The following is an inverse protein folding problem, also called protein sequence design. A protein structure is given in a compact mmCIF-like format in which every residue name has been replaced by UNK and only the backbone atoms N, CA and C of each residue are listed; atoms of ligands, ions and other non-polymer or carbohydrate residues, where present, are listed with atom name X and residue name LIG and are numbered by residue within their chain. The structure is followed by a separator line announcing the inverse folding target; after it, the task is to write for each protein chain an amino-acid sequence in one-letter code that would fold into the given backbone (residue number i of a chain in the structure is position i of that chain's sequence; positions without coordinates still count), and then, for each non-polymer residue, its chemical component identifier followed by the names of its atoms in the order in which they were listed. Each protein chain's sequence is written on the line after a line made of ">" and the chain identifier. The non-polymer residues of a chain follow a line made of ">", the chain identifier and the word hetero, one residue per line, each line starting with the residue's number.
data_IF_820134206801
#
_entry.id   IF_820134206801
#
_cell.length_a   1.000
_cell.length_b   1.000
_cell.length_c   1.000
_cell.angle_alpha   90.00
_cell.angle_beta   90.00
_cell.angle_gamma   90.00
#
_symmetry.space_group_name_H-M   'P 1'
#
loop_
_entity.id
_entity.type
_entity.pdbx_description
1 polymer ?
#
# COMPACT_ATOMS: atom_id res chain seq x y z
N UNK A 1 -6.53 46.44 -52.29
CA UNK A 1 -5.78 44.84 -52.11
C UNK A 1 -6.51 44.67 -50.42
N UNK A 2 -7.42 43.87 -50.45
CA UNK A 2 -8.16 43.84 -48.95
C UNK A 2 -7.53 43.11 -47.76
N UNK A 3 -6.31 42.77 -46.89
CA UNK A 3 -6.20 41.83 -46.68
C UNK A 3 -6.95 41.34 -45.24
N UNK A 4 -7.52 39.86 -45.97
CA UNK A 4 -8.33 39.11 -45.31
C UNK A 4 -7.89 38.57 -43.84
N UNK A 5 -7.35 39.19 -42.98
CA UNK A 5 -6.78 38.84 -41.45
C UNK A 5 -7.72 37.14 -41.24
N UNK A 6 -6.97 36.32 -41.23
CA UNK A 6 -7.37 35.11 -40.72
C UNK A 6 -7.90 34.76 -39.28
N UNK A 7 -9.35 34.65 -39.26
CA UNK A 7 -9.76 34.54 -38.06
C UNK A 7 -9.17 33.11 -36.98
N UNK A 8 -8.89 33.17 -35.80
CA UNK A 8 -8.20 32.85 -34.86
C UNK A 8 -8.94 31.33 -34.94
N UNK A 9 -8.77 30.15 -35.30
CA UNK A 9 -9.52 28.96 -34.73
C UNK A 9 -9.53 28.77 -33.14
N UNK A 10 -10.48 28.82 -32.87
CA UNK A 10 -10.83 28.24 -31.54
C UNK A 10 -9.91 27.21 -30.92
N UNK A 11 -9.16 27.40 -29.71
CA UNK A 11 -8.40 26.75 -29.16
C UNK A 11 -9.06 25.12 -28.95
N UNK A 12 -8.59 24.09 -29.23
CA UNK A 12 -9.49 22.58 -29.36
C UNK A 12 -9.37 22.61 -27.44
N UNK A 13 -10.80 23.00 -27.43
CA UNK A 13 -10.83 22.40 -25.28
C UNK A 13 -10.88 20.45 -25.73
N UNK A 14 -10.27 20.42 -24.68
CA UNK A 14 -9.29 19.20 -24.29
C UNK A 14 -10.88 18.46 -23.84
N UNK A 15 -11.01 17.46 -24.63
CA UNK A 15 -12.40 16.67 -24.07
C UNK A 15 -12.32 16.40 -22.79
N UNK A 16 -13.61 17.15 -21.91
CA UNK A 16 -13.72 16.54 -20.43
C UNK A 16 -14.22 15.29 -20.93
N UNK A 17 -13.66 14.45 -20.10
CA UNK A 17 -14.15 13.12 -19.74
C UNK A 17 -14.99 12.65 -19.23
N UNK A 18 -16.17 12.43 -19.55
CA UNK A 18 -17.25 12.45 -19.37
C UNK A 18 -17.68 10.88 -18.65
N UNK A 19 -18.03 10.49 -17.03
CA UNK A 19 -18.40 9.42 -16.94
C UNK A 19 -19.95 8.66 -17.86
N UNK A 20 -20.08 7.48 -18.01
CA UNK A 20 -20.82 6.95 -18.47
C UNK A 20 -22.49 7.76 -18.44
N UNK A 21 -22.65 8.10 -17.53
CA UNK A 21 -23.68 8.89 -17.10
C UNK A 21 -23.49 9.83 -17.80
N UNK A 22 -22.75 10.70 -18.03
CA UNK A 22 -22.74 11.67 -18.97
C UNK A 22 -21.90 13.33 -17.87
N UNK A 23 -22.20 13.17 -16.75
CA UNK A 23 -21.03 13.78 -15.84
C UNK A 23 -19.70 14.24 -16.13
N UNK A 24 -19.25 15.07 -15.60
CA UNK A 24 -17.68 15.43 -15.48
C UNK A 24 -17.13 14.43 -15.25
N UNK A 25 -15.74 13.64 -15.36
CA UNK A 25 -14.98 13.10 -14.63
C UNK A 25 -14.16 13.42 -13.63
N UNK A 26 -14.73 13.46 -12.29
CA UNK A 26 -13.73 14.02 -11.39
C UNK A 26 -12.76 12.95 -10.78
N UNK A 27 -11.66 12.68 -10.78
CA UNK A 27 -10.64 11.68 -10.59
C UNK A 27 -10.85 11.34 -9.22
N UNK A 28 -10.79 10.52 -8.50
CA UNK A 28 -10.64 10.08 -7.07
C UNK A 28 -9.80 10.28 -6.19
N UNK A 29 -8.19 10.64 -7.15
CA UNK A 29 -7.08 10.64 -6.68
C UNK A 29 -6.81 11.73 -7.15
N UNK A 30 -6.49 13.54 -6.09
CA UNK A 30 -6.22 14.70 -6.67
C UNK A 30 -4.54 14.30 -7.17
N UNK A 31 -3.77 15.75 -7.37
CA UNK A 31 -2.19 15.72 -8.09
C UNK A 31 -2.10 14.96 -6.98
N UNK A 32 -1.58 15.54 -5.63
CA UNK A 32 -1.00 15.95 -4.34
C UNK A 32 -0.88 14.28 -3.89
N UNK A 33 -2.51 13.68 -4.07
CA UNK A 33 -2.75 12.56 -3.23
C UNK A 33 -1.67 11.30 -4.44
N UNK A 34 -1.60 11.51 -5.22
CA UNK A 34 -0.93 10.28 -6.37
C UNK A 34 0.65 10.30 -6.22
N UNK A 35 0.98 11.72 -5.33
CA UNK A 35 2.56 11.71 -5.17
C UNK A 35 2.60 10.52 -4.00
N UNK A 36 1.54 11.32 -2.82
CA UNK A 36 1.77 10.59 -1.89
C UNK A 36 1.47 8.53 -1.84
N UNK A 37 0.74 8.55 -3.28
CA UNK A 37 0.28 6.81 -3.18
C UNK A 37 1.59 6.29 -4.06
N UNK A 38 2.37 7.01 -5.15
CA UNK A 38 3.36 6.65 -5.22
C UNK A 38 4.76 6.15 -3.91
N UNK A 39 4.84 7.33 -3.09
CA UNK A 39 5.27 7.13 -1.51
C UNK A 39 5.27 5.80 -1.02
N UNK A 40 4.09 5.52 -0.90
CA UNK A 40 3.28 4.49 -0.26
C UNK A 40 3.86 3.30 -0.94
N UNK A 41 4.05 3.58 -2.30
CA UNK A 41 3.73 2.24 -3.36
C UNK A 41 5.43 1.83 -3.44
N UNK A 42 6.35 2.98 -3.00
CA UNK A 42 7.89 2.35 -3.54
C UNK A 42 7.98 1.93 -1.83
N UNK A 43 7.63 2.95 -0.55
CA UNK A 43 7.82 1.65 0.35
C UNK A 43 7.19 0.72 0.72
N UNK A 44 6.19 -0.29 0.13
CA UNK A 44 5.56 -1.49 0.48
C UNK A 44 6.40 -2.17 -0.73
N UNK A 45 7.21 -1.54 -1.54
CA UNK A 45 7.81 -2.67 -2.56
C UNK A 45 8.64 -2.92 -1.67
N UNK A 46 9.91 -1.80 -1.06
CA UNK A 46 11.08 -1.72 -0.12
C UNK A 46 10.35 -3.24 0.66
N UNK A 47 9.68 -3.05 1.78
CA UNK A 47 9.06 -3.85 2.89
C UNK A 47 8.96 -5.16 2.26
N UNK A 48 8.47 -5.18 1.09
CA UNK A 48 7.94 -6.66 0.57
C UNK A 48 9.28 -7.11 -0.20
N UNK A 49 10.44 -6.34 -0.59
CA UNK A 49 11.72 -7.19 -1.51
C UNK A 49 12.05 -7.33 0.23
N UNK A 50 12.38 -6.54 1.30
CA UNK A 50 13.19 -6.62 2.53
C UNK A 50 12.60 -8.04 3.27
N UNK A 51 11.08 -8.35 3.26
CA UNK A 51 10.32 -8.93 4.10
C UNK A 51 10.67 -10.33 3.21
N UNK A 52 10.26 -10.35 2.09
CA UNK A 52 10.51 -11.74 0.92
C UNK A 52 11.83 -12.49 1.50
N UNK A 53 13.12 -11.26 1.59
CA UNK A 53 14.52 -11.82 1.39
C UNK A 53 14.37 -12.19 3.02
N UNK A 54 13.91 -12.32 4.35
CA UNK A 54 13.77 -12.79 5.80
C UNK A 54 13.28 -13.80 5.72
N UNK A 55 11.77 -13.82 5.31
CA UNK A 55 11.29 -15.31 4.87
C UNK A 55 12.17 -16.16 4.34
N UNK A 56 12.41 -15.90 3.34
CA UNK A 56 13.35 -16.66 2.17
C UNK A 56 14.93 -17.30 3.18
N UNK A 57 16.05 -16.78 3.94
CA UNK A 57 16.66 -17.38 4.54
C UNK A 57 15.37 -18.01 6.04
N UNK A 58 14.96 -17.50 6.74
CA UNK A 58 14.04 -18.37 7.71
C UNK A 58 14.18 -19.88 7.08
N UNK A 59 13.22 -19.84 6.08
CA UNK A 59 13.25 -21.34 5.30
C UNK A 59 14.11 -21.71 5.05
N UNK A 60 15.42 -21.61 4.39
CA UNK A 60 16.84 -21.88 3.99
C UNK A 60 17.02 -22.55 5.27
N UNK A 61 17.01 -21.76 6.54
CA UNK A 61 17.46 -22.58 7.48
C UNK A 61 17.12 -23.33 8.32
N UNK A 62 15.46 -23.70 8.01
CA UNK A 62 14.57 -24.43 8.36
C UNK A 62 14.67 -25.89 7.39
N UNK A 63 15.18 -25.46 5.92
CA UNK A 63 15.15 -26.73 5.24
C UNK A 63 16.63 -27.28 5.24
N UNK A 64 17.42 -26.56 5.92
CA UNK A 64 18.65 -27.07 5.81
C UNK A 64 19.04 -27.30 6.94
N UNK A 65 19.02 -26.59 8.35
CA UNK A 65 19.29 -27.31 9.73
C UNK A 65 20.57 -26.35 9.44
N UNK A 66 21.29 -25.41 9.30
CA UNK A 66 22.33 -24.37 8.90
C UNK A 66 21.74 -23.06 9.25
N UNK A 67 22.51 -22.51 10.03
CA UNK A 67 22.18 -20.96 10.33
C UNK A 67 22.77 -20.34 9.10
N UNK A 68 21.28 -19.38 8.36
CA UNK A 68 21.86 -18.36 7.41
C UNK A 68 21.74 -16.99 7.90
N UNK A 69 21.08 -16.54 9.07
CA UNK A 69 21.61 -14.86 9.38
C UNK A 69 22.79 -14.45 9.71
N UNK A 70 23.17 -13.35 9.28
CA UNK A 70 24.63 -12.79 9.22
C UNK A 70 24.40 -11.12 9.10
N UNK A 71 25.37 -10.86 9.32
CA UNK A 71 25.10 -9.19 9.69
C UNK A 71 24.01 -8.56 8.64
N UNK A 72 24.06 -8.59 7.25
CA UNK A 72 23.21 -8.49 6.15
C UNK A 72 21.53 -8.70 6.53
N UNK A 73 21.51 -9.74 7.04
CA UNK A 73 19.92 -10.24 8.00
C UNK A 73 19.72 -9.36 8.68
N UNK A 74 20.78 -9.19 9.62
CA UNK A 74 20.38 -7.87 10.80
C UNK A 74 19.58 -6.53 10.08
N UNK A 75 20.60 -6.25 8.99
CA UNK A 75 20.63 -5.04 8.55
C UNK A 75 19.47 -4.64 7.38
N UNK A 76 18.82 -6.03 7.02
CA UNK A 76 17.45 -6.42 6.38
C UNK A 76 16.69 -6.27 7.43
N UNK A 77 16.51 -6.47 8.06
CA UNK A 77 15.59 -7.05 9.28
C UNK A 77 15.31 -5.04 10.05
N UNK A 78 16.46 -4.64 10.21
CA UNK A 78 16.50 -2.92 10.61
C UNK A 78 15.69 -2.01 9.24
N UNK A 79 16.12 -2.36 8.30
CA UNK A 79 15.73 -1.81 7.22
C UNK A 79 14.05 -2.02 7.03
N UNK A 80 13.78 -2.96 6.97
CA UNK A 80 12.24 -3.94 7.23
C UNK A 80 11.13 -2.85 8.28
N UNK A 81 11.84 -2.96 9.23
CA UNK A 81 11.28 -2.22 10.67
C UNK A 81 11.25 -1.17 10.94
N UNK A 82 12.25 -0.66 10.49
CA UNK A 82 12.29 1.10 10.22
C UNK A 82 11.68 1.96 9.80
N UNK A 83 11.80 0.93 8.09
CA UNK A 83 10.89 2.28 7.44
C UNK A 83 9.60 1.50 7.26
N UNK A 84 9.07 0.06 7.90
CA UNK A 84 7.66 -0.28 8.07
C UNK A 84 7.10 0.52 9.53
N UNK A 85 7.49 1.39 10.33
CA UNK A 85 7.59 2.58 11.25
C UNK A 85 7.17 3.69 10.41
N UNK A 86 8.28 3.76 9.40
CA UNK A 86 7.85 5.49 8.94
C UNK A 86 6.59 5.64 7.91
N UNK A 87 6.54 4.51 6.93
CA UNK A 87 5.43 4.38 6.51
C UNK A 87 3.90 4.10 6.90
N UNK A 88 3.86 3.68 8.12
CA UNK A 88 2.59 4.14 8.79
C UNK A 88 1.76 5.12 9.10
N UNK A 89 2.71 6.38 9.02
CA UNK A 89 2.15 7.71 8.70
C UNK A 89 1.37 7.76 7.71
N UNK A 90 2.59 7.91 6.65
CA UNK A 90 1.78 8.53 5.09
C UNK A 90 1.12 7.69 4.71
N UNK A 91 0.98 5.92 5.15
CA UNK A 91 -0.26 4.75 4.49
C UNK A 91 -1.42 5.37 5.49
N UNK A 92 -1.35 5.38 6.48
CA UNK A 92 -2.93 6.27 7.02
C UNK A 92 -3.42 7.32 6.53
N UNK A 93 -2.72 8.58 6.54
CA UNK A 93 -2.97 9.58 6.35
C UNK A 93 -3.65 9.66 4.96
N UNK A 94 -2.75 8.86 3.62
CA UNK A 94 -3.42 8.45 2.23
C UNK A 94 -4.63 7.31 2.46
N UNK A 95 -4.37 6.64 3.42
CA UNK A 95 -5.79 5.84 3.44
C UNK A 95 -7.32 6.44 3.61
N UNK A 96 -7.23 7.08 5.08
CA UNK A 96 -8.07 8.39 5.55
C UNK A 96 -8.50 9.24 4.52
N UNK A 97 -7.86 9.67 3.92
CA UNK A 97 -8.18 10.47 2.64
C UNK A 97 -8.54 10.59 1.65
N UNK A 98 -7.88 8.93 1.22
CA UNK A 98 -9.03 8.51 -0.07
C UNK A 98 -10.17 7.69 0.47
N UNK A 99 -10.10 7.68 1.67
CA UNK A 99 -11.50 6.79 2.13
C UNK A 99 -12.79 7.83 2.06
N UNK A 100 -12.55 9.43 2.83
CA UNK A 100 -12.95 10.35 3.20
C UNK A 100 -13.73 10.75 2.01
N UNK A 101 -13.21 11.03 0.95
CA UNK A 101 -13.20 11.14 -0.47
C UNK A 101 -13.73 10.02 -1.57
N UNK A 102 -13.65 9.15 -0.87
CA UNK A 102 -14.31 7.83 -1.69
C UNK A 102 -15.82 7.27 -1.52
N UNK A 103 -15.91 7.52 -0.59
CA UNK A 103 -16.93 6.82 0.32
C UNK A 103 -18.45 6.55 0.11
N UNK A 104 -18.62 7.97 -1.11
CA UNK A 104 -19.71 8.42 -1.46
C UNK A 104 -19.93 7.86 -2.54
N UNK A 105 -19.11 7.73 -3.55
CA UNK A 105 -19.04 7.51 -5.05
C UNK A 105 -19.80 5.88 -5.12
N UNK A 106 -20.40 5.97 -6.85
CA UNK A 106 -21.68 5.04 -6.97
C UNK A 106 -21.47 3.95 -7.08
N UNK A 107 -20.18 3.51 -6.86
CA UNK A 107 -19.74 2.17 -6.70
C UNK A 107 -18.93 1.57 -5.35
N UNK A 108 -19.99 1.00 -5.16
CA UNK A 108 -20.22 0.34 -3.84
C UNK A 108 -19.22 -0.75 -3.77
N UNK A 109 -19.05 -1.44 -4.72
CA UNK A 109 -17.75 -2.32 -4.81
C UNK A 109 -16.12 -1.94 -4.48
N UNK A 110 -15.91 -1.17 -5.49
CA UNK A 110 -14.64 -0.49 -5.54
C UNK A 110 -14.68 0.45 -4.21
N UNK A 111 -15.51 0.57 -3.40
CA UNK A 111 -15.63 1.58 -2.13
C UNK A 111 -14.95 0.76 -0.94
N UNK A 112 -16.63 -0.97 -0.84
CA UNK A 112 -15.67 -1.98 0.06
C UNK A 112 -14.38 -2.73 -0.50
N UNK A 113 -13.89 -3.06 -1.24
CA UNK A 113 -12.82 -3.20 -1.55
C UNK A 113 -11.10 -2.44 -1.19
N UNK A 114 -11.54 -0.91 -1.34
CA UNK A 114 -10.82 -0.01 -0.69
C UNK A 114 -10.67 0.11 0.98
N UNK A 115 -12.06 0.17 1.80
CA UNK A 115 -12.22 -0.36 2.78
C UNK A 115 -11.50 -1.68 3.49
N UNK A 116 -12.03 -2.78 2.76
CA UNK A 116 -11.09 -4.00 3.35
C UNK A 116 -9.90 -3.80 3.13
N UNK A 117 -8.70 -3.50 1.63
CA UNK A 117 -7.57 -2.70 2.23
C UNK A 117 -6.96 -2.23 2.61
N UNK A 118 -7.78 -0.88 3.59
CA UNK A 118 -6.86 -0.15 4.56
C UNK A 118 -6.85 -0.82 5.84
N UNK A 119 -8.18 -1.82 5.85
CA UNK A 119 -8.32 -2.76 7.55
C UNK A 119 -7.11 -3.71 7.00
N UNK A 120 -7.57 -4.37 6.34
CA UNK A 120 -5.69 -5.85 5.80
C UNK A 120 -4.15 -4.69 5.87
N UNK A 121 -3.92 -3.83 5.51
CA UNK A 121 -3.12 -2.46 5.87
C UNK A 121 -2.74 -2.04 7.19
N UNK A 122 -3.60 -2.09 7.81
CA UNK A 122 -3.81 -1.97 9.35
C UNK A 122 -3.68 -3.19 9.86
N UNK A 123 -3.60 -4.17 9.79
CA UNK A 123 -3.73 -5.98 10.38
C UNK A 123 -2.43 -5.77 10.12
N UNK A 124 -1.52 -5.34 9.19
CA UNK A 124 -0.03 -5.34 8.85
C UNK A 124 0.45 -4.82 9.64
N UNK A 125 0.44 -3.77 9.77
CA UNK A 125 0.90 -2.75 10.78
C UNK A 125 1.12 -3.08 11.94
N UNK A 126 0.11 -3.46 12.62
CA UNK A 126 -0.05 -4.03 13.93
C UNK A 126 0.45 -5.53 14.01
N UNK A 127 0.55 -6.34 13.23
CA UNK A 127 1.42 -7.29 13.45
C UNK A 127 2.61 -7.09 13.60
N UNK A 128 3.58 -6.13 12.74
CA UNK A 128 4.77 -6.01 12.32
C UNK A 128 5.16 -5.38 13.94
N UNK A 129 4.18 -4.18 13.77
CA UNK A 129 4.56 -3.72 15.49
C UNK A 129 4.57 -4.28 16.48
N UNK A 130 3.59 -5.72 16.45
CA UNK A 130 3.55 -6.76 17.72
C UNK A 130 4.56 -7.36 17.85
N UNK A 131 5.53 -7.46 16.90
CA UNK A 131 7.01 -8.76 16.38
C UNK A 131 8.07 -7.31 17.10
N UNK A 132 8.51 -6.60 16.88
CA UNK A 132 9.09 -5.69 17.81
C UNK A 132 9.62 -6.41 19.03
N UNK A 133 11.24 -6.43 18.74
CA UNK A 133 11.62 -6.89 20.43
C UNK A 133 12.20 -5.67 20.99
N UNK A 134 11.47 -4.78 21.65
CA UNK A 134 12.42 -3.67 22.16
C UNK A 134 12.21 -3.60 23.89
N UNK A 135 13.44 -3.68 25.12
CA UNK A 135 13.43 -4.16 25.92
C UNK A 135 12.61 -2.91 26.79
N UNK A 136 12.15 -1.92 26.67
CA UNK A 136 10.84 -1.38 27.30
C UNK A 136 9.64 -1.05 26.44
N UNK A 137 9.14 -1.68 25.79
CA UNK A 137 7.72 -2.06 25.10
C UNK A 137 7.12 -3.65 25.62
N UNK A 138 6.06 -3.73 25.47
CA UNK A 138 5.23 -5.08 25.42
C UNK A 138 5.71 -5.54 23.83
N UNK A 139 6.28 -7.07 24.87
CA UNK A 139 7.10 -7.95 23.81
C UNK A 139 6.24 -8.82 23.71
N UNK A 140 6.16 -10.09 22.46
CA UNK A 140 5.30 -11.22 22.72
C UNK A 140 6.78 -12.34 22.68
N UNK A 141 6.67 -13.04 23.48
CA UNK A 141 7.86 -13.98 23.98
C UNK A 141 8.45 -14.87 22.65
N UNK A 142 9.09 -15.03 22.76
CA UNK A 142 9.58 -15.48 21.82
C UNK A 142 9.05 -17.43 21.74
N UNK A 143 9.02 -18.04 20.81
CA UNK A 143 8.42 -19.81 20.91
C UNK A 143 6.95 -19.33 21.53
N UNK A 144 6.68 -18.94 21.73
CA UNK A 144 4.86 -18.70 21.92
C UNK A 144 4.41 -19.02 20.81
N UNK A 145 2.67 -19.82 21.45
CA UNK A 145 1.81 -19.90 19.77
C UNK A 145 1.51 -18.27 19.88
N UNK A 146 0.95 -17.77 20.20
CA UNK A 146 0.56 -16.11 19.77
C UNK A 146 1.43 -15.37 18.95
N UNK A 147 3.26 -15.79 19.10
CA UNK A 147 3.98 -14.88 18.26
C UNK A 147 4.21 -15.68 16.78
N UNK A 148 4.18 -17.04 17.17
CA UNK A 148 3.54 -17.53 16.05
C UNK A 148 2.77 -17.20 15.22
N UNK A 149 1.44 -17.35 15.44
CA UNK A 149 -0.16 -16.65 15.04
C UNK A 149 0.51 -15.35 14.69
N UNK A 150 0.46 -14.44 15.18
CA UNK A 150 1.16 -13.09 14.78
C UNK A 150 1.89 -12.78 13.38
N UNK A 151 3.17 -13.73 13.61
CA UNK A 151 4.36 -13.76 12.53
C UNK A 151 3.55 -14.53 11.25
N UNK A 152 3.08 -15.67 11.33
CA UNK A 152 2.00 -15.87 9.86
C UNK A 152 1.22 -14.96 9.22
N UNK A 153 0.55 -14.72 10.49
CA UNK A 153 -0.39 -13.21 9.87
C UNK A 153 0.68 -11.94 9.06
N UNK A 154 1.70 -11.89 9.94
CA UNK A 154 2.48 -10.75 9.33
C UNK A 154 2.88 -11.09 8.12
N UNK A 155 3.29 -12.61 7.85
CA UNK A 155 3.50 -13.05 6.52
C UNK A 155 2.79 -12.93 5.58
N UNK A 156 1.49 -13.40 5.80
CA UNK A 156 0.10 -13.63 4.99
C UNK A 156 -0.56 -12.42 4.56
N UNK A 157 -1.23 -11.89 5.51
CA UNK A 157 -1.76 -10.41 5.27
C UNK A 157 -1.18 -9.69 3.99
N UNK A 158 -0.20 -9.47 3.90
CA UNK A 158 0.56 -8.56 2.74
C UNK A 158 0.28 -8.75 1.13
N UNK A 159 0.26 -10.56 1.42
CA UNK A 159 0.03 -11.37 -0.06
C UNK A 159 -1.25 -11.11 -0.48
N UNK A 160 -2.28 -10.91 0.67
CA UNK A 160 -3.59 -10.77 0.68
C UNK A 160 -3.96 -9.42 0.12
N UNK A 161 -3.39 -8.43 0.82
CA UNK A 161 -3.66 -7.05 0.84
C UNK A 161 -2.90 -7.03 -0.99
N UNK A 162 -2.10 -7.47 -1.44
CA UNK A 162 -2.01 -7.38 -2.92
C UNK A 162 -3.08 -7.61 -3.54
N UNK A 163 -3.70 -8.86 -3.42
CA UNK A 163 -4.66 -9.69 -4.04
C UNK A 163 -6.11 -8.59 -3.78
N UNK A 164 -6.22 -7.96 -3.15
CA UNK A 164 -7.56 -6.96 -2.73
C UNK A 164 -7.10 -5.90 -3.31
N UNK A 165 -5.93 -5.19 -3.30
CA UNK A 165 -5.55 -4.11 -4.11
C UNK A 165 -5.41 -4.34 -5.97
N UNK A 166 -5.35 -5.44 -6.35
CA UNK A 166 -5.56 -5.85 -7.65
C UNK A 166 -7.12 -5.99 -7.99
N UNK A 167 -7.90 -6.30 -7.44
CA UNK A 167 -9.16 -6.37 -7.19
C UNK A 167 -9.84 -5.11 -6.91
N UNK A 168 -9.45 -4.21 -6.58
CA UNK A 168 -9.50 -3.09 -6.00
C UNK A 168 -9.78 -1.64 -7.12
N UNK A 169 -8.57 -2.39 -7.30
CA UNK A 169 -8.12 -1.39 -8.66
C UNK A 169 -8.64 -1.40 -9.93
N UNK A 170 -9.38 -2.82 -10.84
CA UNK A 170 -10.04 -3.45 -11.40
C UNK A 170 -11.63 -2.81 -11.43
N UNK A 171 -12.03 -2.92 -10.10
CA UNK A 171 -13.13 -2.13 -9.86
C UNK A 171 -13.68 -0.79 -9.79
N UNK A 172 -12.41 0.04 -9.60
CA UNK A 172 -12.12 1.39 -10.10
C UNK A 172 -12.42 1.64 -11.51
N UNK A 173 -13.15 3.19 -11.70
CA UNK A 173 -13.47 3.44 -13.25
C UNK A 173 -11.98 3.92 -13.80
N UNK A 174 -11.78 3.59 -14.94
CA UNK A 174 -10.60 4.02 -15.66
C UNK A 174 -10.77 5.63 -15.97
#
# INVERSE_FOLDING_TARGET
>A
METINPTPLPAAVKPALRTARGQPYEPAIGPRLKVLLFIVFAGVALLGATGAYLVAIRLLQLVRGQQYENQFSIGMFMVHAVFGVLLLLPFLFFGCVHLTTARHRPNRLAVKLGITLFITGILVALSGLALIQLDKMPQLPTGTLSRWIVYGLHVATPVLAVAIYVLHRRAGPD
#
